data_IF_947202348950
#
_entry.id   IF_947202348950
#
_cell.length_a   1.000
_cell.length_b   1.000
_cell.length_c   1.000
_cell.angle_alpha   90.00
_cell.angle_beta   90.00
_cell.angle_gamma   90.00
#
_symmetry.space_group_name_H-M   'P 1'
#
loop_
_entity.id
_entity.type
_entity.pdbx_description
1 polymer ?
#
# COMPACT_ATOMS: atom_id res chain seq x y z
N UNK A 1 10.74 2.48 7.99
CA UNK A 1 11.48 2.64 7.11
C UNK A 1 12.22 4.31 7.24
N UNK A 2 13.48 4.59 7.30
CA UNK A 2 13.85 6.29 7.73
C UNK A 2 13.61 6.99 6.75
N UNK A 3 13.45 8.53 6.67
CA UNK A 3 12.97 9.17 5.68
C UNK A 3 14.39 9.70 4.31
N UNK A 4 15.37 9.02 4.66
CA UNK A 4 16.16 8.78 3.80
C UNK A 4 16.10 8.02 2.49
N UNK A 5 15.99 6.46 3.68
CA UNK A 5 15.24 5.60 2.78
C UNK A 5 14.29 5.44 1.91
N UNK A 6 12.99 6.18 2.77
CA UNK A 6 11.53 6.67 1.84
C UNK A 6 12.34 7.66 0.35
N UNK A 7 13.03 8.86 0.76
CA UNK A 7 13.67 9.31 -0.42
C UNK A 7 13.73 8.44 -1.14
N UNK A 8 15.38 7.63 -1.10
CA UNK A 8 16.00 6.65 -1.72
C UNK A 8 14.22 5.68 -3.32
N UNK A 9 13.79 5.09 -1.93
CA UNK A 9 13.09 4.49 -2.65
C UNK A 9 11.89 5.19 -3.56
N UNK A 10 11.79 6.48 -3.50
CA UNK A 10 10.63 7.39 -4.13
C UNK A 10 11.48 8.24 -5.39
N UNK A 11 12.86 7.65 -5.49
CA UNK A 11 14.15 8.43 -6.17
C UNK A 11 13.62 9.98 -5.95
N UNK A 12 13.47 10.41 -4.96
CA UNK A 12 13.33 12.39 -4.81
C UNK A 12 15.15 12.76 -4.40
N UNK A 13 15.03 13.86 -5.01
CA UNK A 13 16.06 14.84 -4.66
C UNK A 13 16.11 14.98 -3.28
N UNK A 14 17.50 15.61 -2.58
CA UNK A 14 17.18 16.16 -0.86
C UNK A 14 16.03 17.28 -0.94
N UNK A 15 15.88 18.30 -2.04
CA UNK A 15 15.41 19.62 -1.75
C UNK A 15 14.15 19.16 -2.16
N UNK A 16 13.17 17.97 -3.29
CA UNK A 16 11.83 17.23 -3.09
C UNK A 16 11.39 16.32 -1.76
N UNK A 17 12.31 15.78 -1.08
CA UNK A 17 12.38 14.92 0.01
C UNK A 17 11.87 16.01 1.13
N UNK A 18 12.85 16.90 1.33
CA UNK A 18 12.48 17.88 2.33
C UNK A 18 10.90 18.53 2.24
N UNK A 19 10.35 18.61 0.90
CA UNK A 19 8.83 19.22 0.39
C UNK A 19 7.86 17.88 0.94
N UNK A 20 8.13 16.51 0.16
CA UNK A 20 7.10 15.81 -0.10
C UNK A 20 7.28 14.37 1.32
N UNK A 21 8.33 14.14 2.03
CA UNK A 21 8.20 13.32 3.30
C UNK A 21 7.72 13.80 4.43
N UNK A 22 7.35 15.03 4.95
CA UNK A 22 6.74 16.00 6.01
C UNK A 22 5.28 16.03 5.75
N UNK A 23 4.53 15.68 4.15
CA UNK A 23 3.40 16.20 3.92
C UNK A 23 2.36 14.70 3.24
N UNK A 24 3.51 13.29 4.04
CA UNK A 24 3.01 11.75 3.77
C UNK A 24 2.76 11.79 5.50
N UNK A 25 1.13 11.35 4.86
CA UNK A 25 0.36 11.10 6.29
C UNK A 25 1.21 9.46 7.20
N UNK A 26 0.73 9.54 8.25
CA UNK A 26 0.87 8.44 9.57
C UNK A 26 0.54 7.08 8.58
N UNK A 27 -0.66 6.86 7.79
CA UNK A 27 -1.03 6.01 6.96
C UNK A 27 -0.13 5.41 5.60
N UNK A 28 -0.14 6.23 4.93
CA UNK A 28 1.22 6.47 3.87
C UNK A 28 2.62 5.67 4.34
N UNK A 29 3.05 6.66 5.61
CA UNK A 29 4.54 5.92 5.74
C UNK A 29 4.05 4.77 6.34
N UNK A 30 3.28 4.35 6.88
CA UNK A 30 3.17 2.37 7.60
C UNK A 30 2.65 1.80 6.16
N UNK A 31 2.08 2.02 5.20
CA UNK A 31 2.13 1.44 3.79
C UNK A 31 3.72 1.77 3.25
N UNK A 32 4.61 2.24 2.86
CA UNK A 32 5.51 2.37 2.57
C UNK A 32 6.67 1.20 3.72
N UNK A 33 6.65 1.20 4.70
CA UNK A 33 6.99 0.30 5.80
C UNK A 33 6.74 -1.32 5.48
N UNK A 34 5.50 -1.24 5.52
CA UNK A 34 4.94 -2.74 4.86
C UNK A 34 5.78 -3.27 3.72
N UNK A 35 5.39 -2.49 2.89
CA UNK A 35 6.42 -2.97 1.55
C UNK A 35 7.71 -2.85 1.35
N UNK A 36 8.67 -2.23 2.17
CA UNK A 36 10.02 -2.93 2.80
C UNK A 36 10.04 -4.16 3.43
N UNK A 37 9.30 -4.36 3.95
CA UNK A 37 9.12 -6.14 4.78
C UNK A 37 8.27 -7.05 3.68
N UNK A 38 7.43 -6.37 2.58
CA UNK A 38 7.17 -7.69 1.33
C UNK A 38 8.34 -8.10 0.64
N UNK A 39 9.47 -7.52 0.29
CA UNK A 39 10.69 -8.27 -0.25
C UNK A 39 11.17 -9.04 0.58
N UNK A 40 11.14 -9.00 2.24
CA UNK A 40 11.83 -9.73 2.64
C UNK A 40 10.98 -10.78 3.15
N UNK A 41 9.52 -10.58 2.95
CA UNK A 41 8.36 -12.14 3.37
C UNK A 41 8.42 -12.76 2.12
N UNK A 42 8.78 -11.88 0.57
CA UNK A 42 8.41 -12.63 -0.28
C UNK A 42 9.64 -13.75 -0.65
N UNK A 43 11.21 -13.17 0.21
CA UNK A 43 12.36 -13.78 -0.28
C UNK A 43 12.16 -14.98 0.65
N UNK A 44 12.02 -15.22 2.27
CA UNK A 44 11.82 -16.00 3.04
C UNK A 44 10.50 -16.78 2.53
N UNK A 45 9.25 -16.43 1.99
CA UNK A 45 8.56 -17.65 1.40
C UNK A 45 9.19 -18.45 0.04
N UNK A 46 9.57 -17.19 -0.54
CA UNK A 46 10.47 -18.35 -1.94
C UNK A 46 11.58 -19.49 -1.42
N UNK A 47 12.25 -19.00 0.14
CA UNK A 47 13.47 -20.00 0.27
C UNK A 47 12.55 -21.10 1.35
N UNK A 48 11.07 -21.06 1.24
CA UNK A 48 10.16 -21.86 2.58
C UNK A 48 10.23 -22.06 3.67
N UNK A 49 10.89 -21.04 4.51
CA UNK A 49 11.47 -20.56 5.37
C UNK A 49 10.25 -19.21 6.34
N UNK A 50 9.29 -19.28 4.97
CA UNK A 50 8.11 -18.07 5.64
C UNK A 50 6.84 -18.15 4.99
N UNK A 51 5.99 -17.83 5.70
CA UNK A 51 4.37 -17.52 5.29
C UNK A 51 4.50 -16.84 4.27
N UNK A 52 3.40 -17.46 3.27
CA UNK A 52 2.84 -16.21 1.74
C UNK A 52 2.64 -14.87 1.94
N UNK A 53 3.58 -13.95 1.20
CA UNK A 53 3.21 -12.66 2.02
C UNK A 53 1.64 -12.09 1.56
N UNK A 54 1.42 -11.46 3.04
CA UNK A 54 -0.17 -10.57 2.38
C UNK A 54 0.46 -9.32 1.74
N UNK A 55 0.23 -9.80 0.42
CA UNK A 55 0.91 -8.29 -0.48
C UNK A 55 -0.07 -7.55 -0.37
N UNK A 56 0.80 -6.12 0.00
CA UNK A 56 -0.33 -4.45 -0.31
C UNK A 56 -1.10 -4.54 -1.78
N UNK A 57 -0.91 -4.90 -2.63
CA UNK A 57 -1.10 -4.94 -4.49
C UNK A 57 -2.59 -5.99 -4.09
N UNK A 58 -2.92 -7.10 -3.84
CA UNK A 58 -4.00 -8.01 -3.45
C UNK A 58 -4.99 -7.62 -2.12
N UNK A 59 -4.48 -6.35 -0.98
CA UNK A 59 -5.40 -5.90 -0.49
C UNK A 59 -5.69 -4.47 -0.88
N UNK A 60 -5.11 -3.96 -1.84
CA UNK A 60 -5.70 -2.84 -2.87
C UNK A 60 -6.48 -2.94 -3.41
N UNK A 61 -6.55 -4.33 -4.34
CA UNK A 61 -7.08 -4.83 -5.61
C UNK A 61 -8.31 -5.53 -4.74
N UNK A 62 -8.56 -6.25 -3.54
CA UNK A 62 -9.50 -6.83 -2.65
C UNK A 62 -10.57 -5.69 -1.88
N UNK A 63 -9.64 -4.90 -1.79
CA UNK A 63 -10.21 -3.18 -1.81
C UNK A 63 -10.91 -2.45 -2.56
N UNK A 64 -10.73 -2.40 -3.88
CA UNK A 64 -11.09 -1.86 -4.91
C UNK A 64 -12.50 -2.68 -5.51
N UNK A 65 -12.38 -4.15 -5.17
CA UNK A 65 -13.18 -4.95 -5.54
C UNK A 65 -14.35 -4.84 -4.62
N UNK A 66 -14.10 -4.66 -3.33
CA UNK A 66 -15.34 -4.35 -2.12
C UNK A 66 -15.52 -3.18 -2.18
N UNK A 67 -15.07 -2.32 -2.78
CA UNK A 67 -15.89 -0.46 -2.96
C UNK A 67 -16.60 -0.58 -3.93
N UNK A 68 -16.24 -1.71 -5.35
CA UNK A 68 -16.73 -1.81 -6.69
C UNK A 68 -18.44 -2.06 -6.18
N UNK A 69 -18.11 -3.47 -5.51
CA UNK A 69 -19.41 -3.80 -5.14
C UNK A 69 -20.58 -2.95 -4.35
N UNK A 70 -19.83 -2.19 -3.22
CA UNK A 70 -20.55 -1.72 -2.19
C UNK A 70 -20.98 -0.27 -3.33
N UNK A 71 -20.74 0.07 -4.34
CA UNK A 71 -21.10 1.28 -5.07
C UNK A 71 -22.37 0.65 -5.39
N UNK A 72 -22.06 -0.37 -6.15
CA UNK A 72 -22.92 -0.96 -7.03
C UNK A 72 -24.48 -1.50 -6.30
N UNK A 73 -24.06 -1.81 -5.29
CA UNK A 73 -25.42 -2.22 -4.11
C UNK A 73 -26.31 -1.09 -4.34
N UNK A 74 -25.55 -0.08 -3.59
CA UNK A 74 -26.16 1.60 -3.61
C UNK A 74 -26.92 2.05 -4.77
N UNK A 75 -26.24 2.11 -6.13
CA UNK A 75 -26.84 2.50 -7.05
C UNK A 75 -27.86 1.07 -7.38
N UNK A 76 -27.92 0.08 -7.19
CA UNK A 76 -28.76 -0.83 -7.29
C UNK A 76 -30.44 -0.92 -6.43
N UNK A 77 -30.18 -0.47 -5.29
CA UNK A 77 -31.01 0.28 -4.42
C UNK A 77 -31.78 1.24 -4.35
N UNK A 78 -31.69 1.93 -5.53
CA UNK A 78 -32.20 3.32 -5.86
C UNK A 78 -32.94 3.67 -6.93
N UNK A 79 -33.61 2.42 -7.70
CA UNK A 79 -34.68 2.06 -8.92
C UNK A 79 -35.86 1.62 -7.77
N UNK A 80 -36.97 2.08 -7.08
CA UNK A 80 -37.93 1.39 -6.83
C UNK A 80 -38.54 2.45 -6.24
N UNK A 81 -38.82 3.77 -7.22
CA UNK A 81 -39.79 4.68 -6.64
C UNK A 81 -40.60 5.04 -7.93
#
# INVERSE_FOLDING_TARGET
MTDTELAEYLNLTPAEAAIVIPKLTTKRRALYDRMKQVEIEAALWMEGLGPKPQGVLLDTERDMRRRKIARAAISAGKCDE
#
